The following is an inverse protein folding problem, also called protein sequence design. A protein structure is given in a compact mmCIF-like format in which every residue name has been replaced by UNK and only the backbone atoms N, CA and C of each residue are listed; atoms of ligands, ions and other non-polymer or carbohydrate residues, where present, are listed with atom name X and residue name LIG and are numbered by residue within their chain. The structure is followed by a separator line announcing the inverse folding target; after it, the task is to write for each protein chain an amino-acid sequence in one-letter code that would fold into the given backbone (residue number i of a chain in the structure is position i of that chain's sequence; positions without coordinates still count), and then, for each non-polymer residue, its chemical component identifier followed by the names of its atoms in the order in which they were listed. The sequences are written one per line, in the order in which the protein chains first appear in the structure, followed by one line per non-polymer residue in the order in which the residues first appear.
data_IF_594871049360
#
_entry.id   IF_594871049360
#
_cell.length_a   1.000
_cell.length_b   1.000
_cell.length_c   1.000
_cell.angle_alpha   90.00
_cell.angle_beta   90.00
_cell.angle_gamma   90.00
#
_symmetry.space_group_name_H-M   'P 1'
#
loop_
_entity.id
_entity.type
_entity.pdbx_description
1 polymer ?
2 non-polymer ?
3 non-polymer ?
4 water ?
#
# COMPACT_ATOMS: atom_id res chain seq x y z
N UNK A 21 -26.76 13.36 -7.00
CA UNK A 21 -25.66 14.09 -6.35
C UNK A 21 -24.51 14.32 -7.35
N UNK A 22 -24.01 15.56 -7.46
CA UNK A 22 -22.98 15.93 -8.41
C UNK A 22 -21.93 16.89 -7.81
N UNK A 23 -20.72 16.96 -8.43
CA UNK A 23 -19.65 17.83 -7.95
C UNK A 23 -18.82 18.44 -9.09
N UNK A 24 -18.19 19.57 -8.81
CA UNK A 24 -17.39 20.30 -9.79
C UNK A 24 -15.92 20.46 -9.35
N UNK A 25 -15.02 19.98 -10.20
CA UNK A 25 -13.57 20.03 -9.99
C UNK A 25 -13.00 20.72 -11.22
N UNK A 26 -12.37 21.89 -11.01
CA UNK A 26 -11.76 22.70 -12.07
C UNK A 26 -12.61 22.82 -13.34
N UNK A 27 -13.85 23.32 -13.19
CA UNK A 27 -14.81 23.53 -14.26
C UNK A 27 -15.62 22.33 -14.70
N UNK A 28 -15.02 21.13 -14.66
CA UNK A 28 -15.60 19.85 -15.06
C UNK A 28 -16.63 19.30 -14.05
N UNK A 29 -17.82 18.86 -14.54
CA UNK A 29 -18.90 18.32 -13.71
C UNK A 29 -18.80 16.77 -13.64
N UNK A 30 -18.97 16.22 -12.41
CA UNK A 30 -18.89 14.79 -12.09
C UNK A 30 -20.13 14.25 -11.36
N UNK A 31 -20.81 13.25 -11.95
CA UNK A 31 -21.97 12.61 -11.33
C UNK A 31 -21.49 11.51 -10.39
N UNK A 32 -21.95 11.53 -9.11
CA UNK A 32 -21.60 10.49 -8.13
C UNK A 32 -22.43 9.24 -8.36
N UNK A 33 -21.80 8.06 -8.33
CA UNK A 33 -22.48 6.77 -8.48
C UNK A 33 -22.64 6.13 -7.10
N UNK A 34 -21.57 6.13 -6.30
CA UNK A 34 -21.54 5.55 -4.96
C UNK A 34 -20.28 6.01 -4.22
N UNK A 35 -20.26 5.81 -2.89
CA UNK A 35 -19.11 6.11 -2.05
C UNK A 35 -18.33 4.80 -1.91
N UNK A 36 -17.06 4.81 -2.34
CA UNK A 36 -16.14 3.66 -2.27
C UNK A 36 -15.78 3.40 -0.80
N UNK A 37 -15.37 4.46 -0.11
CA UNK A 37 -14.99 4.41 1.29
C UNK A 37 -14.96 5.79 1.92
N UNK A 38 -14.92 5.85 3.25
CA UNK A 38 -14.89 7.11 3.97
C UNK A 38 -13.99 7.00 5.19
N UNK A 39 -12.93 7.80 5.20
CA UNK A 39 -11.98 7.87 6.31
C UNK A 39 -12.53 8.71 7.45
N UNK A 40 -11.65 9.49 8.08
CA UNK A 40 -12.07 10.36 9.17
C UNK A 40 -12.62 11.65 8.62
N UNK A 41 -11.71 12.45 8.04
CA UNK A 41 -11.96 13.75 7.43
C UNK A 41 -12.41 13.64 5.96
N UNK A 42 -11.95 12.59 5.26
CA UNK A 42 -12.21 12.39 3.84
C UNK A 42 -13.23 11.30 3.48
N UNK A 43 -13.66 11.34 2.20
CA UNK A 43 -14.59 10.44 1.54
C UNK A 43 -14.08 10.19 0.11
N UNK A 44 -14.21 8.95 -0.40
CA UNK A 44 -13.86 8.61 -1.78
C UNK A 44 -15.11 8.10 -2.48
N UNK A 45 -15.37 8.63 -3.69
CA UNK A 45 -16.55 8.27 -4.47
C UNK A 45 -16.17 7.71 -5.79
N UNK A 46 -17.07 6.90 -6.35
CA UNK A 46 -17.02 6.39 -7.71
C UNK A 46 -17.91 7.41 -8.47
N UNK A 47 -17.29 8.16 -9.40
CA UNK A 47 -17.94 9.25 -10.16
C UNK A 47 -17.87 9.03 -11.69
N UNK A 48 -18.59 9.87 -12.46
CA UNK A 48 -18.59 9.86 -13.93
C UNK A 48 -18.45 11.29 -14.45
N UNK A 49 -17.61 11.50 -15.48
CA UNK A 49 -17.47 12.82 -16.14
C UNK A 49 -18.61 13.02 -17.20
N UNK A 50 -18.63 14.19 -17.89
CA UNK A 50 -19.63 14.53 -18.93
C UNK A 50 -19.58 13.57 -20.15
N UNK A 51 -18.41 12.90 -20.38
CA UNK A 51 -18.24 11.93 -21.48
C UNK A 51 -18.51 10.47 -21.00
N UNK A 52 -19.08 10.34 -19.78
CA UNK A 52 -19.47 9.10 -19.10
C UNK A 52 -18.27 8.17 -18.77
N UNK A 53 -17.06 8.77 -18.58
CA UNK A 53 -15.82 8.11 -18.16
C UNK A 53 -15.83 8.05 -16.62
N UNK A 54 -15.40 6.90 -16.06
CA UNK A 54 -15.38 6.64 -14.61
C UNK A 54 -14.04 7.06 -13.94
N UNK A 55 -14.15 7.65 -12.75
CA UNK A 55 -13.00 8.08 -11.93
C UNK A 55 -13.32 7.87 -10.47
N UNK A 56 -12.35 8.12 -9.58
CA UNK A 56 -12.58 8.09 -8.15
C UNK A 56 -12.24 9.46 -7.66
N UNK A 57 -13.15 10.09 -6.89
CA UNK A 57 -12.89 11.42 -6.35
C UNK A 57 -12.75 11.35 -4.84
N UNK A 58 -11.59 11.82 -4.35
CA UNK A 58 -11.32 11.91 -2.93
C UNK A 58 -11.68 13.32 -2.51
N UNK A 59 -12.69 13.44 -1.65
CA UNK A 59 -13.15 14.72 -1.10
C UNK A 59 -12.66 14.75 0.34
N UNK A 60 -11.91 15.81 0.70
CA UNK A 60 -11.36 16.03 2.04
C UNK A 60 -11.88 17.35 2.57
N UNK A 61 -12.59 17.32 3.71
CA UNK A 61 -13.10 18.52 4.39
C UNK A 61 -11.95 19.09 5.22
N UNK A 62 -11.60 20.38 5.02
CA UNK A 62 -10.46 20.99 5.72
C UNK A 62 -10.86 21.98 6.85
N UNK A 63 -12.17 22.07 7.17
CA UNK A 63 -12.70 22.97 8.21
C UNK A 63 -12.08 22.78 9.61
N UNK A 64 -11.79 21.53 9.99
CA UNK A 64 -11.21 21.17 11.30
C UNK A 64 -9.69 20.88 11.21
N UNK A 65 -9.11 20.91 10.00
CA UNK A 65 -7.68 20.64 9.76
C UNK A 65 -6.70 21.69 10.31
N UNK A 66 -5.69 21.23 11.09
CA UNK A 66 -4.62 22.06 11.65
C UNK A 66 -3.48 22.21 10.62
N UNK A 67 -2.53 23.11 10.88
CA UNK A 67 -1.39 23.43 9.99
C UNK A 67 -0.52 22.23 9.64
N UNK A 68 -0.20 21.38 10.64
CA UNK A 68 0.60 20.17 10.44
C UNK A 68 -0.14 19.23 9.49
N UNK A 69 -1.46 19.03 9.74
CA UNK A 69 -2.35 18.18 8.95
C UNK A 69 -2.48 18.72 7.53
N UNK A 70 -2.66 20.04 7.37
CA UNK A 70 -2.74 20.64 6.04
C UNK A 70 -1.47 20.42 5.26
N UNK A 71 -0.33 20.57 5.93
CA UNK A 71 0.95 20.39 5.30
C UNK A 71 1.23 18.96 4.90
N UNK A 72 0.84 17.98 5.75
CA UNK A 72 1.00 16.55 5.46
C UNK A 72 0.13 16.12 4.27
N UNK A 73 -1.07 16.76 4.09
CA UNK A 73 -2.04 16.54 3.01
C UNK A 73 -1.47 17.14 1.72
N UNK A 74 -0.91 18.36 1.79
CA UNK A 74 -0.29 19.08 0.68
C UNK A 74 0.91 18.31 0.20
N UNK A 75 1.69 17.74 1.14
CA UNK A 75 2.89 16.96 0.85
C UNK A 75 2.58 15.68 0.08
N UNK A 76 1.57 14.88 0.51
CA UNK A 76 1.22 13.66 -0.22
C UNK A 76 0.73 13.95 -1.63
N UNK A 77 -0.07 15.03 -1.81
CA UNK A 77 -0.59 15.45 -3.13
C UNK A 77 0.61 15.81 -4.06
N UNK A 78 1.63 16.50 -3.52
CA UNK A 78 2.82 16.93 -4.24
C UNK A 78 3.57 15.71 -4.80
N UNK A 79 3.80 14.72 -3.92
CA UNK A 79 4.50 13.49 -4.25
C UNK A 79 3.70 12.64 -5.22
N UNK A 80 2.39 12.54 -5.02
CA UNK A 80 1.53 11.78 -5.90
C UNK A 80 1.52 12.36 -7.30
N UNK A 81 1.61 13.67 -7.39
CA UNK A 81 1.67 14.41 -8.65
C UNK A 81 3.04 14.21 -9.35
N UNK A 82 4.17 14.35 -8.62
CA UNK A 82 5.51 14.18 -9.19
C UNK A 82 5.77 12.75 -9.64
N UNK A 83 5.36 11.78 -8.82
CA UNK A 83 5.58 10.36 -9.03
C UNK A 83 4.76 9.75 -10.18
N UNK A 84 3.78 10.48 -10.74
CA UNK A 84 2.95 10.08 -11.89
C UNK A 84 3.86 9.72 -13.08
N UNK A 85 4.79 10.64 -13.44
CA UNK A 85 5.72 10.51 -14.56
C UNK A 85 6.78 9.41 -14.36
N UNK A 86 6.98 8.96 -13.10
CA UNK A 86 8.02 8.00 -12.76
C UNK A 86 7.58 6.54 -12.78
N UNK A 87 6.30 6.25 -12.50
CA UNK A 87 5.82 4.87 -12.48
C UNK A 87 4.31 4.81 -12.70
N UNK A 88 3.86 3.82 -13.49
CA UNK A 88 2.44 3.56 -13.76
C UNK A 88 1.88 2.60 -12.69
N UNK A 89 2.70 2.27 -11.66
CA UNK A 89 2.33 1.42 -10.52
C UNK A 89 1.90 2.32 -9.36
N UNK A 90 1.76 3.62 -9.66
CA UNK A 90 1.30 4.68 -8.77
C UNK A 90 -0.01 5.16 -9.36
N UNK A 91 -1.06 5.14 -8.55
CA UNK A 91 -2.40 5.57 -8.97
C UNK A 91 -2.37 6.92 -9.74
N UNK A 92 -3.14 7.01 -10.86
CA UNK A 92 -3.19 8.26 -11.63
C UNK A 92 -4.00 9.28 -10.89
N UNK A 93 -3.46 10.50 -10.81
CA UNK A 93 -4.09 11.70 -10.29
C UNK A 93 -4.20 12.60 -11.54
N UNK A 94 -5.39 12.77 -12.10
CA UNK A 94 -5.62 13.59 -13.30
C UNK A 94 -5.77 15.07 -13.02
N UNK A 95 -6.49 15.40 -11.96
CA UNK A 95 -6.80 16.76 -11.55
C UNK A 95 -6.99 16.83 -10.04
N UNK A 96 -7.12 18.05 -9.53
CA UNK A 96 -7.41 18.34 -8.13
C UNK A 96 -7.84 19.77 -7.94
N UNK A 97 -8.62 20.02 -6.88
CA UNK A 97 -9.07 21.36 -6.53
C UNK A 97 -8.81 21.54 -5.05
N UNK A 98 -7.99 22.54 -4.70
CA UNK A 98 -7.62 22.86 -3.32
C UNK A 98 -8.00 24.28 -2.94
N UNK A 99 -8.79 24.40 -1.87
CA UNK A 99 -9.22 25.68 -1.29
C UNK A 99 -8.97 25.55 0.22
N UNK A 100 -9.31 26.56 1.02
CA UNK A 100 -9.15 26.52 2.48
C UNK A 100 -10.20 25.61 3.15
N UNK A 101 -11.33 25.35 2.45
CA UNK A 101 -12.45 24.56 2.96
C UNK A 101 -12.35 23.06 2.60
N UNK A 102 -11.80 22.73 1.42
CA UNK A 102 -11.75 21.35 0.95
C UNK A 102 -10.63 21.07 -0.02
N UNK A 103 -10.47 19.75 -0.32
CA UNK A 103 -9.60 19.21 -1.35
C UNK A 103 -10.49 18.27 -2.14
N UNK A 104 -10.38 18.30 -3.46
CA UNK A 104 -11.02 17.35 -4.37
C UNK A 104 -9.89 16.76 -5.17
N UNK A 105 -9.81 15.42 -5.26
CA UNK A 105 -8.77 14.76 -6.06
C UNK A 105 -9.38 13.87 -7.11
N UNK A 106 -9.05 14.11 -8.39
CA UNK A 106 -9.60 13.31 -9.51
C UNK A 106 -8.56 12.24 -9.91
N UNK A 107 -8.89 11.01 -9.55
CA UNK A 107 -8.04 9.85 -9.74
C UNK A 107 -8.66 8.80 -10.66
N UNK A 108 -7.88 7.78 -11.04
CA UNK A 108 -8.41 6.68 -11.84
C UNK A 108 -9.15 5.72 -10.90
N UNK A 109 -10.14 4.99 -11.45
CA UNK A 109 -10.93 4.04 -10.67
C UNK A 109 -10.35 2.63 -10.73
N UNK A 110 -10.08 2.09 -9.56
CA UNK A 110 -9.60 0.72 -9.42
C UNK A 110 -10.75 -0.20 -9.15
N UNK A 111 -10.57 -1.46 -9.48
CA UNK A 111 -11.62 -2.46 -9.33
C UNK A 111 -11.88 -2.84 -7.86
N UNK A 112 -10.78 -2.96 -7.06
CA UNK A 112 -10.82 -3.37 -5.66
C UNK A 112 -9.43 -3.22 -5.06
N UNK A 113 -9.34 -3.02 -3.73
CA UNK A 113 -8.07 -2.95 -3.01
C UNK A 113 -7.61 -4.40 -2.79
N UNK A 114 -6.29 -4.60 -2.68
CA UNK A 114 -5.73 -5.94 -2.48
C UNK A 114 -6.22 -6.61 -1.20
N UNK A 115 -6.47 -5.83 -0.12
CA UNK A 115 -6.98 -6.38 1.13
C UNK A 115 -8.34 -7.04 0.95
N UNK A 116 -9.34 -6.27 0.48
CA UNK A 116 -10.70 -6.75 0.22
C UNK A 116 -10.70 -7.93 -0.75
N UNK A 117 -9.80 -7.90 -1.77
CA UNK A 117 -9.65 -8.98 -2.74
C UNK A 117 -9.15 -10.28 -2.09
N UNK A 118 -8.13 -10.17 -1.21
CA UNK A 118 -7.53 -11.30 -0.48
C UNK A 118 -8.48 -11.95 0.52
N UNK A 119 -9.42 -11.16 1.08
CA UNK A 119 -10.45 -11.63 2.03
C UNK A 119 -11.43 -12.53 1.27
N UNK A 120 -11.82 -12.14 0.03
CA UNK A 120 -12.72 -12.90 -0.83
C UNK A 120 -12.00 -14.11 -1.47
N UNK A 121 -10.79 -13.92 -2.01
CA UNK A 121 -10.04 -14.98 -2.67
C UNK A 121 -9.25 -15.86 -1.68
N UNK A 122 -9.79 -17.07 -1.38
CA UNK A 122 -9.16 -18.08 -0.51
C UNK A 122 -7.86 -18.63 -1.14
N UNK A 123 -7.92 -19.11 -2.42
CA UNK A 123 -6.77 -19.63 -3.17
C UNK A 123 -6.34 -18.67 -4.29
N UNK A 124 -5.06 -18.26 -4.29
CA UNK A 124 -4.44 -17.35 -5.26
C UNK A 124 -3.54 -18.08 -6.25
N UNK A 125 -3.67 -17.72 -7.54
CA UNK A 125 -2.88 -18.29 -8.65
C UNK A 125 -1.40 -17.86 -8.49
N UNK A 126 -0.46 -18.82 -8.52
CA UNK A 126 0.96 -18.45 -8.37
C UNK A 126 1.48 -17.41 -9.36
N UNK A 127 0.85 -17.29 -10.55
CA UNK A 127 1.18 -16.34 -11.61
C UNK A 127 0.72 -14.95 -11.23
N UNK A 128 -0.50 -14.85 -10.65
CA UNK A 128 -1.11 -13.62 -10.18
C UNK A 128 -0.27 -13.03 -9.06
N UNK A 129 0.16 -13.89 -8.11
CA UNK A 129 0.98 -13.56 -6.96
C UNK A 129 2.32 -12.96 -7.41
N UNK A 130 3.01 -13.64 -8.33
CA UNK A 130 4.29 -13.18 -8.89
C UNK A 130 4.10 -11.78 -9.53
N UNK A 131 3.04 -11.63 -10.36
CA UNK A 131 2.69 -10.39 -11.04
C UNK A 131 2.40 -9.23 -10.06
N UNK A 132 1.57 -9.48 -9.02
CA UNK A 132 1.22 -8.50 -7.97
C UNK A 132 2.45 -8.13 -7.17
N UNK A 133 3.30 -9.14 -6.83
CA UNK A 133 4.54 -8.97 -6.09
C UNK A 133 5.52 -8.07 -6.84
N UNK A 134 5.70 -8.26 -8.15
CA UNK A 134 6.61 -7.42 -8.94
C UNK A 134 6.10 -5.98 -8.96
N UNK A 135 4.76 -5.80 -9.10
CA UNK A 135 4.10 -4.50 -9.09
C UNK A 135 4.37 -3.74 -7.82
N UNK A 136 4.14 -4.40 -6.65
CA UNK A 136 4.37 -3.82 -5.32
C UNK A 136 5.82 -3.35 -5.21
N UNK A 137 6.81 -4.22 -5.61
CA UNK A 137 8.22 -3.84 -5.58
C UNK A 137 8.48 -2.60 -6.40
N UNK A 138 7.93 -2.51 -7.63
CA UNK A 138 8.08 -1.33 -8.50
C UNK A 138 7.54 -0.03 -7.84
N UNK A 139 6.35 -0.10 -7.25
CA UNK A 139 5.71 1.05 -6.61
C UNK A 139 6.51 1.53 -5.39
N UNK A 140 6.87 0.57 -4.49
CA UNK A 140 7.65 0.83 -3.28
C UNK A 140 9.05 1.30 -3.66
N UNK A 141 9.63 0.71 -4.69
CA UNK A 141 10.92 1.16 -5.19
C UNK A 141 10.87 2.61 -5.64
N UNK A 142 9.78 3.04 -6.29
CA UNK A 142 9.68 4.43 -6.76
C UNK A 142 9.72 5.46 -5.62
N UNK A 143 8.99 5.18 -4.53
CA UNK A 143 8.86 6.08 -3.40
C UNK A 143 10.18 6.19 -2.64
N UNK A 144 10.95 5.09 -2.63
CA UNK A 144 12.29 4.98 -2.03
C UNK A 144 13.26 5.86 -2.82
N UNK A 145 13.26 5.76 -4.17
CA UNK A 145 14.07 6.60 -5.05
C UNK A 145 13.87 8.09 -4.75
N UNK A 146 12.68 8.47 -4.23
CA UNK A 146 12.39 9.86 -3.86
C UNK A 146 12.56 10.16 -2.34
N UNK A 147 13.19 9.25 -1.61
CA UNK A 147 13.40 9.39 -0.17
C UNK A 147 12.19 9.16 0.72
N UNK A 148 11.18 8.47 0.21
CA UNK A 148 9.99 8.21 1.00
C UNK A 148 9.95 6.78 1.50
N UNK A 149 9.77 6.61 2.80
CA UNK A 149 9.51 5.31 3.37
C UNK A 149 8.08 5.33 3.89
N UNK A 150 7.23 4.45 3.37
CA UNK A 150 5.83 4.47 3.74
C UNK A 150 5.64 4.14 5.22
N UNK A 151 6.28 3.08 5.67
CA UNK A 151 6.40 2.73 7.08
C UNK A 151 5.13 2.05 7.61
N UNK A 152 4.08 2.04 6.79
CA UNK A 152 2.80 1.48 7.21
C UNK A 152 2.18 0.61 6.12
N UNK A 153 3.01 -0.10 5.37
CA UNK A 153 2.51 -0.81 4.21
C UNK A 153 1.50 -1.90 4.57
N UNK A 154 0.44 -1.96 3.77
CA UNK A 154 -0.66 -2.88 4.00
C UNK A 154 -1.27 -3.29 2.67
N UNK A 155 -2.06 -4.46 2.71
CA UNK A 155 -2.70 -4.76 1.42
C UNK A 155 -3.63 -3.65 0.96
N UNK A 156 -4.26 -2.97 1.92
CA UNK A 156 -5.25 -1.95 1.64
C UNK A 156 -4.68 -0.80 0.80
N UNK A 157 -3.40 -0.51 1.00
CA UNK A 157 -2.73 0.56 0.27
C UNK A 157 -2.68 0.31 -1.24
N UNK A 158 -2.75 -0.96 -1.63
CA UNK A 158 -2.61 -1.40 -3.01
C UNK A 158 -3.97 -1.61 -3.67
N UNK A 159 -4.10 -1.10 -4.89
CA UNK A 159 -5.32 -1.17 -5.69
C UNK A 159 -5.14 -1.98 -6.97
N UNK A 160 -6.11 -2.85 -7.29
CA UNK A 160 -6.08 -3.62 -8.53
C UNK A 160 -6.73 -2.75 -9.60
N UNK A 161 -5.94 -2.33 -10.59
CA UNK A 161 -6.42 -1.49 -11.70
C UNK A 161 -6.08 -2.22 -12.99
N UNK A 162 -7.08 -2.84 -13.64
CA UNK A 162 -6.85 -3.57 -14.89
C UNK A 162 -5.78 -4.70 -14.71
N UNK A 163 -5.93 -5.49 -13.63
CA UNK A 163 -5.01 -6.58 -13.28
C UNK A 163 -3.59 -6.17 -12.96
N UNK A 164 -3.43 -4.92 -12.56
CA UNK A 164 -2.15 -4.34 -12.21
C UNK A 164 -2.28 -3.83 -10.83
N UNK A 165 -1.28 -4.04 -9.98
CA UNK A 165 -1.32 -3.48 -8.63
C UNK A 165 -0.73 -2.06 -8.64
N UNK A 166 -1.45 -1.12 -8.00
CA UNK A 166 -1.01 0.28 -7.90
C UNK A 166 -1.05 0.75 -6.45
N UNK A 167 -0.01 1.45 -6.02
CA UNK A 167 0.09 2.03 -4.67
C UNK A 167 -0.79 3.27 -4.60
N UNK A 168 -1.68 3.27 -3.59
CA UNK A 168 -2.73 4.25 -3.33
C UNK A 168 -2.25 5.46 -2.52
N UNK A 169 -1.40 5.22 -1.50
CA UNK A 169 -0.90 6.27 -0.60
C UNK A 169 0.56 6.09 -0.26
N UNK A 170 1.19 7.12 0.33
CA UNK A 170 2.62 7.08 0.66
C UNK A 170 2.92 7.18 2.16
N UNK A 171 1.88 7.08 2.98
CA UNK A 171 2.07 7.12 4.42
C UNK A 171 2.14 8.51 5.01
N UNK A 172 2.51 9.48 4.18
CA UNK A 172 2.58 10.87 4.63
C UNK A 172 1.20 11.39 5.02
N UNK A 173 0.21 11.05 4.21
CA UNK A 173 -1.17 11.45 4.45
C UNK A 173 -1.73 10.85 5.73
N UNK A 174 -1.33 9.60 5.99
CA UNK A 174 -1.85 8.83 7.11
C UNK A 174 -1.43 9.40 8.47
N UNK A 175 -2.22 9.09 9.49
CA UNK A 175 -2.03 9.63 10.84
C UNK A 175 -2.70 11.00 10.99
N UNK A 176 -3.47 11.39 9.98
CA UNK A 176 -4.24 12.62 10.04
C UNK A 176 -5.34 12.53 11.10
N UNK A 191 -4.45 -2.78 12.27
CA UNK A 191 -3.61 -3.98 12.18
C UNK A 191 -2.13 -3.68 12.53
N UNK A 192 -1.44 -4.68 13.13
CA UNK A 192 -0.02 -4.60 13.49
C UNK A 192 0.74 -5.78 12.91
N UNK A 193 0.01 -6.65 12.21
CA UNK A 193 0.53 -7.87 11.55
C UNK A 193 1.64 -7.64 10.52
N UNK A 194 1.81 -6.40 10.05
CA UNK A 194 2.78 -6.04 9.03
C UNK A 194 3.89 -5.11 9.59
N UNK A 195 3.89 -4.86 10.92
CA UNK A 195 4.85 -3.97 11.60
C UNK A 195 6.28 -4.55 11.76
N UNK A 196 7.32 -3.86 11.22
CA UNK A 196 8.71 -4.37 11.37
C UNK A 196 9.26 -4.40 12.81
N UNK A 197 10.21 -5.31 13.16
CA UNK A 197 10.70 -5.37 14.55
C UNK A 197 11.42 -4.12 15.04
N UNK A 198 12.16 -3.43 14.14
CA UNK A 198 12.91 -2.22 14.44
C UNK A 198 12.00 -1.04 14.89
N UNK A 199 10.72 -1.05 14.50
CA UNK A 199 9.74 -0.05 14.89
C UNK A 199 9.38 -0.23 16.37
N UNK A 200 9.04 -1.48 16.78
CA UNK A 200 8.68 -1.86 18.15
C UNK A 200 9.90 -1.82 19.10
N UNK A 201 11.10 -2.20 18.60
CA UNK A 201 12.33 -2.21 19.41
C UNK A 201 12.82 -0.79 19.75
N UNK A 202 12.56 0.19 18.85
CA UNK A 202 12.95 1.60 19.02
C UNK A 202 12.21 2.30 20.20
N UNK A 203 10.96 1.86 20.52
CA UNK A 203 10.10 2.38 21.61
C UNK A 203 10.84 2.53 22.96
N UNK A 216 13.84 2.82 11.38
CA UNK A 216 12.95 2.89 10.21
C UNK A 216 13.68 3.45 8.97
N UNK A 217 13.83 2.59 7.94
CA UNK A 217 14.54 2.83 6.68
C UNK A 217 13.83 2.12 5.52
N UNK A 218 14.30 2.25 4.23
CA UNK A 218 13.69 1.46 3.14
C UNK A 218 13.36 -0.01 3.50
N UNK A 219 14.21 -0.64 4.31
CA UNK A 219 14.14 -2.04 4.78
C UNK A 219 12.92 -2.32 5.66
N UNK A 220 12.40 -1.30 6.38
CA UNK A 220 11.18 -1.42 7.21
C UNK A 220 9.96 -1.78 6.32
N UNK A 221 10.00 -1.32 5.03
CA UNK A 221 8.95 -1.52 4.05
C UNK A 221 9.07 -2.91 3.49
N UNK A 222 10.32 -3.41 3.38
CA UNK A 222 10.65 -4.77 2.93
C UNK A 222 9.92 -5.80 3.81
N UNK A 223 10.10 -5.72 5.16
CA UNK A 223 9.42 -6.58 6.14
C UNK A 223 7.91 -6.61 5.83
N UNK A 224 7.25 -5.41 5.83
CA UNK A 224 5.81 -5.24 5.56
C UNK A 224 5.36 -5.87 4.26
N UNK A 225 6.11 -5.66 3.14
CA UNK A 225 5.87 -6.31 1.84
C UNK A 225 5.99 -7.85 1.97
N UNK A 226 7.01 -8.28 2.70
CA UNK A 226 7.27 -9.69 2.98
C UNK A 226 6.11 -10.35 3.70
N UNK A 227 5.40 -9.61 4.58
CA UNK A 227 4.22 -10.11 5.28
C UNK A 227 3.05 -10.21 4.31
N UNK A 228 2.92 -9.23 3.37
CA UNK A 228 1.85 -9.20 2.34
C UNK A 228 2.02 -10.44 1.46
N UNK A 229 3.28 -10.78 1.12
CA UNK A 229 3.60 -11.94 0.30
C UNK A 229 3.40 -13.24 1.09
N UNK A 230 3.73 -13.24 2.38
CA UNK A 230 3.57 -14.39 3.28
C UNK A 230 2.09 -14.72 3.40
N UNK A 231 1.25 -13.68 3.43
CA UNK A 231 -0.20 -13.78 3.48
C UNK A 231 -0.67 -14.37 2.14
N UNK A 232 -0.15 -13.85 1.01
CA UNK A 232 -0.45 -14.32 -0.33
C UNK A 232 0.06 -15.75 -0.58
N UNK A 233 0.97 -16.27 0.25
CA UNK A 233 1.55 -17.60 0.06
C UNK A 233 0.93 -18.62 1.00
N UNK A 234 0.83 -18.29 2.29
CA UNK A 234 0.35 -19.18 3.34
C UNK A 234 -1.07 -18.93 3.83
N UNK A 235 -1.71 -17.85 3.36
CA UNK A 235 -3.09 -17.50 3.73
C UNK A 235 -3.21 -16.86 5.10
N UNK A 236 -2.06 -16.64 5.76
CA UNK A 236 -1.94 -16.06 7.08
C UNK A 236 -0.69 -15.15 7.13
N UNK A 237 -0.71 -14.09 7.96
CA UNK A 237 0.46 -13.21 8.17
C UNK A 237 1.39 -13.92 9.16
N UNK A 238 2.75 -13.69 9.15
CA UNK A 238 3.64 -14.46 10.06
C UNK A 238 3.20 -14.57 11.54
N UNK A 239 2.42 -13.61 12.06
CA UNK A 239 2.01 -13.64 13.47
C UNK A 239 0.47 -13.57 13.71
N UNK A 240 -0.36 -13.84 12.66
CA UNK A 240 -1.83 -13.83 12.73
C UNK A 240 -2.35 -14.71 13.88
N UNK A 241 -1.66 -15.84 14.14
CA UNK A 241 -1.92 -16.85 15.18
C UNK A 241 -1.98 -16.27 16.61
N UNK A 242 -1.21 -15.20 16.89
CA UNK A 242 -1.21 -14.56 18.22
C UNK A 242 -2.35 -13.50 18.30
N UNK A 243 -3.41 -13.79 19.08
CA UNK A 243 -4.56 -12.88 19.25
C UNK A 243 -4.21 -11.72 20.19
N UNK A 244 -3.62 -12.03 21.38
CA UNK A 244 -3.20 -10.99 22.34
C UNK A 244 -2.17 -10.06 21.64
N UNK A 245 -2.56 -8.79 21.45
CA UNK A 245 -1.78 -7.77 20.74
C UNK A 245 -0.45 -7.42 21.43
N UNK A 246 -0.37 -7.62 22.77
CA UNK A 246 0.87 -7.38 23.53
C UNK A 246 1.88 -8.47 23.14
N UNK A 247 1.48 -9.75 23.33
CA UNK A 247 2.25 -10.96 23.03
C UNK A 247 2.67 -11.04 21.57
N UNK A 248 1.87 -10.47 20.66
CA UNK A 248 2.09 -10.38 19.22
C UNK A 248 3.34 -9.53 18.99
N UNK A 249 3.37 -8.30 19.55
CA UNK A 249 4.50 -7.37 19.46
C UNK A 249 5.78 -7.98 20.01
N UNK A 250 5.65 -8.78 21.10
CA UNK A 250 6.75 -9.50 21.73
C UNK A 250 7.33 -10.53 20.76
N UNK A 251 6.47 -11.27 20.02
CA UNK A 251 6.87 -12.30 19.06
C UNK A 251 7.57 -11.69 17.85
N UNK A 252 7.13 -10.49 17.41
CA UNK A 252 7.73 -9.81 16.27
C UNK A 252 9.19 -9.42 16.58
N UNK A 253 9.47 -8.99 17.82
CA UNK A 253 10.81 -8.58 18.25
C UNK A 253 11.69 -9.73 18.82
N UNK A 254 11.08 -10.88 19.21
CA UNK A 254 11.81 -12.02 19.79
C UNK A 254 12.47 -12.94 18.76
N UNK A 255 13.82 -13.05 18.80
CA UNK A 255 14.52 -13.94 17.85
C UNK A 255 14.28 -15.45 18.08
N UNK A 256 13.97 -15.84 19.35
CA UNK A 256 13.67 -17.23 19.75
C UNK A 256 12.35 -17.70 19.13
N UNK A 257 11.50 -16.75 18.69
CA UNK A 257 10.24 -17.03 18.03
C UNK A 257 10.56 -17.26 16.54
N UNK A 258 10.87 -18.51 16.16
CA UNK A 258 11.20 -18.83 14.77
C UNK A 258 9.95 -18.84 13.86
N UNK A 259 9.90 -17.94 12.84
CA UNK A 259 8.78 -17.91 11.88
C UNK A 259 8.84 -19.20 11.02
N UNK A 260 7.71 -19.90 10.91
CA UNK A 260 7.59 -21.11 10.11
C UNK A 260 7.56 -20.74 8.62
N UNK A 261 8.13 -21.59 7.77
CA UNK A 261 8.12 -21.42 6.32
C UNK A 261 7.84 -22.79 5.71
N UNK A 262 6.61 -23.34 5.86
CA UNK A 262 6.31 -24.66 5.30
C UNK A 262 6.74 -24.85 3.85
N UNK A 263 7.25 -26.07 3.53
CA UNK A 263 7.71 -26.44 2.20
C UNK A 263 6.61 -26.23 1.15
N UNK A 264 6.93 -25.42 0.13
CA UNK A 264 6.08 -25.04 -1.00
C UNK A 264 6.75 -25.43 -2.33
N UNK A 265 6.00 -25.74 -3.43
CA UNK A 265 6.66 -26.12 -4.70
C UNK A 265 7.57 -25.04 -5.33
N UNK A 266 7.41 -23.76 -4.91
CA UNK A 266 8.19 -22.62 -5.37
C UNK A 266 9.26 -22.30 -4.35
N UNK A 267 10.41 -22.99 -4.45
CA UNK A 267 11.56 -22.81 -3.55
C UNK A 267 12.08 -21.36 -3.55
N UNK A 268 12.05 -20.68 -4.74
CA UNK A 268 12.44 -19.27 -4.91
C UNK A 268 11.54 -18.27 -4.12
N UNK A 269 10.22 -18.59 -4.02
CA UNK A 269 9.21 -17.80 -3.30
C UNK A 269 9.48 -17.89 -1.81
N UNK A 270 9.84 -19.11 -1.32
CA UNK A 270 10.17 -19.37 0.08
C UNK A 270 11.46 -18.65 0.46
N UNK A 271 12.44 -18.56 -0.48
CA UNK A 271 13.69 -17.82 -0.24
C UNK A 271 13.38 -16.33 -0.09
N UNK A 272 12.52 -15.78 -0.98
CA UNK A 272 12.05 -14.39 -0.93
C UNK A 272 11.49 -14.07 0.44
N UNK A 273 10.62 -14.96 0.97
CA UNK A 273 9.99 -14.80 2.27
C UNK A 273 10.96 -14.84 3.44
N UNK A 274 11.91 -15.78 3.43
CA UNK A 274 12.94 -15.91 4.48
C UNK A 274 13.83 -14.67 4.53
N UNK A 275 14.18 -14.13 3.34
CA UNK A 275 15.02 -12.94 3.12
C UNK A 275 14.37 -11.64 3.56
N UNK A 276 13.08 -11.47 3.26
CA UNK A 276 12.25 -10.33 3.65
C UNK A 276 12.02 -10.29 5.16
N UNK A 277 11.72 -11.47 5.77
CA UNK A 277 11.39 -11.59 7.19
C UNK A 277 12.58 -11.90 8.10
N UNK A 278 13.70 -11.20 7.86
CA UNK A 278 14.92 -11.23 8.67
C UNK A 278 14.77 -10.07 9.67
N UNK A 279 14.71 -10.37 10.99
CA UNK A 279 14.55 -9.38 12.06
C UNK A 279 15.62 -8.26 12.07
N UNK A 280 16.90 -8.58 11.73
CA UNK A 280 17.95 -7.56 11.65
C UNK A 280 17.82 -6.84 10.32
N UNK A 281 17.53 -5.52 10.33
CA UNK A 281 17.41 -4.78 9.05
C UNK A 281 18.68 -4.83 8.23
N UNK A 282 19.84 -4.97 8.90
CA UNK A 282 21.16 -5.05 8.29
C UNK A 282 21.27 -6.35 7.48
N UNK A 283 20.68 -7.45 8.02
CA UNK A 283 20.62 -8.81 7.43
C UNK A 283 19.50 -8.97 6.37
N UNK A 284 18.42 -8.16 6.46
CA UNK A 284 17.28 -8.13 5.55
C UNK A 284 17.66 -7.66 4.12
N UNK A 285 17.05 -8.30 3.11
CA UNK A 285 17.22 -8.04 1.68
C UNK A 285 16.69 -6.61 1.31
N UNK A 286 17.26 -6.01 0.25
CA UNK A 286 16.86 -4.67 -0.18
C UNK A 286 15.91 -4.78 -1.37
N UNK A 287 15.16 -3.68 -1.67
CA UNK A 287 14.27 -3.59 -2.84
C UNK A 287 15.07 -3.76 -4.14
N UNK A 288 16.21 -3.02 -4.40
CA UNK A 288 16.95 -3.25 -5.67
C UNK A 288 17.40 -4.71 -5.86
N UNK A 289 17.72 -5.40 -4.71
CA UNK A 289 18.11 -6.82 -4.63
C UNK A 289 16.91 -7.67 -4.97
N UNK A 290 15.78 -7.50 -4.23
CA UNK A 290 14.50 -8.21 -4.50
C UNK A 290 14.08 -8.13 -5.98
N UNK A 291 14.35 -6.99 -6.66
CA UNK A 291 14.04 -6.80 -8.08
C UNK A 291 14.86 -7.71 -9.04
N UNK A 292 16.02 -8.21 -8.60
CA UNK A 292 16.85 -9.09 -9.43
C UNK A 292 16.75 -10.56 -9.01
N UNK A 293 15.98 -10.86 -7.94
CA UNK A 293 15.80 -12.20 -7.38
C UNK A 293 15.15 -13.09 -8.42
N UNK A 294 15.57 -14.37 -8.50
CA UNK A 294 14.97 -15.28 -9.50
C UNK A 294 13.45 -15.37 -9.44
N UNK A 295 12.84 -15.25 -8.23
CA UNK A 295 11.38 -15.29 -8.10
C UNK A 295 10.67 -14.20 -8.91
N UNK A 296 11.26 -13.02 -8.94
CA UNK A 296 10.74 -11.85 -9.66
C UNK A 296 11.02 -11.97 -11.17
N UNK A 297 12.24 -12.42 -11.52
CA UNK A 297 12.78 -12.41 -12.87
C UNK A 297 12.61 -13.69 -13.69
N UNK A 298 12.35 -14.83 -13.05
CA UNK A 298 12.17 -16.10 -13.76
C UNK A 298 10.76 -16.69 -13.51
N UNK A 299 10.20 -17.30 -14.57
CA UNK A 299 8.90 -17.99 -14.60
C UNK A 299 9.03 -19.42 -14.04
#
# INVERSE_FOLDING_TARGET
MHHHHHHSSGVDLGTENLYFQSMSVKGRIYSILKQIGSGGSSKVFQVLNEKKQIYAIKYVNLEEADNQTLDSYRNEIAYLNKLQQHSDKIIRLYDYEITDQYIYMVMECGNIDLNSWLKKKKSIDPWERKSYWKNMLEAVHTIHQHGIVHSDLKPANFLIVDGMLKLIDFGIANQMQPDTTSVVKDSQVGTVNYMPPEAIKDMSSSRENGKSKSKISPKSDVWSLGCILYYMTYGKTPFQQIINQISKLHAIIDPNHEIEFPDIPEKDLQDVLKCCLKRDPKQRISIPELLAHPYVQIQTHPVNQMAKGTTEE
#
